data_IF_880746864692
#
_entry.id   IF_880746864692
#
_cell.length_a   1.000
_cell.length_b   1.000
_cell.length_c   1.000
_cell.angle_alpha   90.00
_cell.angle_beta   90.00
_cell.angle_gamma   90.00
#
_symmetry.space_group_name_H-M   'P 1'
#
loop_
_entity.id
_entity.type
_entity.pdbx_description
1 polymer ?
#
# COMPACT_ATOMS: atom_id res chain seq x y z
N UNK A 1 -21.77 -18.03 -1.29
CA UNK A 1 -21.38 -18.24 -0.15
C UNK A 1 -19.47 -18.75 -0.79
N UNK A 2 -19.47 -19.60 -1.83
CA UNK A 2 -18.33 -19.21 -3.08
C UNK A 2 -17.47 -18.28 -2.73
N UNK A 3 -18.20 -16.93 -3.32
CA UNK A 3 -17.41 -15.26 -3.94
C UNK A 3 -16.60 -15.32 -2.68
N UNK A 4 -16.99 -14.86 -1.58
CA UNK A 4 -16.57 -14.91 -0.18
C UNK A 4 -15.09 -15.52 0.29
N UNK A 5 -15.42 -16.63 0.70
CA UNK A 5 -14.63 -18.07 0.19
C UNK A 5 -13.24 -17.69 -0.27
N UNK A 6 -13.45 -17.54 -1.86
CA UNK A 6 -12.61 -17.35 -2.85
C UNK A 6 -11.45 -16.05 -2.82
N UNK A 7 -12.25 -15.09 -2.04
CA UNK A 7 -11.69 -13.81 -1.71
C UNK A 7 -10.79 -13.90 -0.85
N UNK A 8 -11.32 -14.83 0.09
CA UNK A 8 -10.51 -15.19 1.63
C UNK A 8 -9.34 -15.97 1.14
N UNK A 9 -9.06 -16.81 0.42
CA UNK A 9 -8.02 -17.43 -0.05
C UNK A 9 -7.40 -16.79 -1.18
N UNK A 10 -7.83 -15.91 -1.82
CA UNK A 10 -6.77 -15.45 -2.90
C UNK A 10 -5.98 -14.29 -2.21
N UNK A 11 -7.01 -13.30 -0.66
CA UNK A 11 -6.10 -12.45 -0.21
C UNK A 11 -4.98 -13.26 0.48
N UNK A 12 -5.13 -13.84 1.38
CA UNK A 12 -4.57 -14.67 2.20
C UNK A 12 -3.26 -15.51 1.39
N UNK A 13 -3.63 -16.22 0.03
CA UNK A 13 -2.33 -16.42 -0.70
C UNK A 13 -1.85 -15.14 -1.65
N UNK A 14 -2.24 -13.88 -1.51
CA UNK A 14 -1.52 -12.71 -2.13
C UNK A 14 -0.30 -12.50 -1.04
N UNK A 15 -0.79 -12.03 0.32
CA UNK A 15 0.23 -11.49 1.33
C UNK A 15 0.44 -12.27 1.55
N UNK A 16 0.52 -13.75 1.34
CA UNK A 16 1.57 -14.72 2.07
C UNK A 16 2.73 -14.99 0.96
N UNK A 17 2.44 -14.43 -0.17
CA UNK A 17 3.63 -14.02 -1.44
C UNK A 17 3.65 -12.90 -1.93
N UNK A 18 3.40 -11.93 -1.39
CA UNK A 18 3.58 -10.37 -1.83
C UNK A 18 4.86 -10.25 -1.79
N UNK A 19 6.06 -9.95 -2.75
CA UNK A 19 7.24 -9.27 -2.39
C UNK A 19 7.26 -7.79 -2.03
N UNK A 20 8.32 -7.58 -1.46
CA UNK A 20 8.83 -6.17 -1.26
C UNK A 20 8.84 -5.55 -2.45
N UNK A 21 8.45 -3.93 -2.37
CA UNK A 21 8.73 -3.10 -3.24
C UNK A 21 10.25 -2.03 -3.32
N UNK A 22 10.78 -1.85 -4.35
CA UNK A 22 11.71 -1.23 -4.35
C UNK A 22 13.03 -1.69 -4.67
N UNK A 23 14.13 -1.77 -3.90
CA UNK A 23 15.74 -1.76 -4.66
C UNK A 23 16.83 -0.82 -4.44
N UNK A 24 17.92 -1.12 -4.80
CA UNK A 24 18.61 -0.05 -4.95
C UNK A 24 18.47 0.91 -6.16
N UNK A 25 18.39 2.13 -5.58
CA UNK A 25 17.99 3.38 -6.56
C UNK A 25 16.75 3.25 -7.07
N UNK A 26 15.97 2.69 -6.58
CA UNK A 26 14.04 2.87 -7.21
C UNK A 26 13.55 3.57 -6.17
N UNK A 27 12.56 4.64 -6.56
CA UNK A 27 12.39 5.64 -6.06
C UNK A 27 10.90 4.83 -4.99
N UNK A 28 10.23 4.76 -4.15
CA UNK A 28 9.24 4.15 -3.54
C UNK A 28 8.74 5.33 -2.65
N UNK A 29 7.24 5.99 -3.22
CA UNK A 29 6.64 6.71 -2.38
C UNK A 29 5.42 6.23 -1.14
N UNK A 30 6.15 6.91 -0.19
CA UNK A 30 5.28 6.53 1.24
C UNK A 30 4.14 7.34 2.14
N UNK A 31 2.92 7.12 2.28
CA UNK A 31 2.26 7.90 3.10
C UNK A 31 1.62 7.10 4.12
N UNK A 32 0.80 7.62 5.22
CA UNK A 32 -0.15 7.31 5.75
C UNK A 32 -1.43 7.82 5.60
N UNK A 33 -2.65 6.79 5.36
CA UNK A 33 -4.14 7.25 5.32
C UNK A 33 -5.51 7.01 6.33
N UNK A 34 -6.18 7.87 6.88
CA UNK A 34 -6.45 7.68 7.87
C UNK A 34 -8.40 6.90 6.81
N UNK A 35 -8.97 5.90 6.84
CA UNK A 35 -9.73 5.24 6.45
C UNK A 35 -11.44 4.95 7.46
N UNK A 36 -12.62 5.67 6.97
CA UNK A 36 -13.75 5.34 7.71
C UNK A 36 -14.18 6.00 8.77
N UNK A 37 -12.94 7.71 8.36
CA UNK A 37 -13.52 8.57 8.78
C UNK A 37 -14.86 9.01 8.90
N UNK A 38 -16.34 9.19 9.32
CA UNK A 38 -17.54 9.89 8.38
C UNK A 38 -17.27 11.29 8.37
N UNK A 39 -17.62 11.53 6.87
CA UNK A 39 -17.75 12.83 6.98
C UNK A 39 -18.87 13.84 7.21
N UNK A 40 -18.38 15.12 7.49
CA UNK A 40 -19.34 15.75 8.13
C UNK A 40 -19.72 15.56 9.54
N UNK A 41 -19.43 14.86 10.19
CA UNK A 41 -20.17 14.50 11.40
C UNK A 41 -21.79 13.54 11.52
N UNK A 42 -21.85 13.12 10.33
CA UNK A 42 -23.01 12.80 9.53
C UNK A 42 -22.98 10.88 9.74
N UNK A 43 -23.58 10.36 10.39
CA UNK A 43 -23.37 8.88 10.33
C UNK A 43 -23.30 8.23 11.53
N UNK A 44 -23.33 6.94 11.91
CA UNK A 44 -22.91 6.17 13.23
C UNK A 44 -21.34 6.32 13.22
N UNK A 45 -20.65 7.05 14.23
CA UNK A 45 -19.12 6.92 14.82
C UNK A 45 -18.52 5.88 14.56
N UNK A 46 -17.61 6.01 13.81
CA UNK A 46 -16.84 4.34 13.52
C UNK A 46 -15.08 5.21 13.58
N UNK A 47 -14.67 4.72 14.44
CA UNK A 47 -12.64 5.08 14.85
C UNK A 47 -12.66 4.40 13.51
N UNK A 48 -11.67 5.67 12.55
CA UNK A 48 -11.28 5.42 11.37
C UNK A 48 -9.69 4.61 11.96
N UNK A 49 -9.36 4.06 10.48
CA UNK A 49 -7.68 2.84 10.57
C UNK A 49 -7.22 3.53 10.13
N UNK A 50 -5.92 3.72 10.85
CA UNK A 50 -4.65 4.27 9.57
C UNK A 50 -4.64 3.00 8.86
N UNK A 51 -3.93 3.12 8.06
CA UNK A 51 -3.03 2.54 6.73
C UNK A 51 -2.05 3.14 6.01
N UNK A 52 -0.64 2.53 6.21
CA UNK A 52 0.38 2.88 5.52
C UNK A 52 0.11 2.70 3.83
N UNK A 53 0.77 3.08 3.31
CA UNK A 53 0.76 2.50 1.75
C UNK A 53 2.23 3.29 1.34
N UNK A 54 2.25 2.38 0.42
CA UNK A 54 3.28 2.49 -0.33
C UNK A 54 3.09 2.17 -1.80
N UNK A 55 3.81 2.85 -2.36
CA UNK A 55 4.02 2.81 -4.57
C UNK A 55 5.14 3.04 -4.75
N UNK A 56 5.96 2.20 -5.50
CA UNK A 56 7.03 1.79 -6.85
C UNK A 56 6.93 2.82 -7.50
N UNK A 57 7.48 3.51 -8.00
CA UNK A 57 7.10 4.66 -9.46
C UNK A 57 8.02 4.18 -10.05
N UNK A 58 8.38 2.52 -10.42
CA UNK A 58 9.23 2.31 -12.14
C UNK A 58 7.88 1.10 -12.49
N UNK A 59 7.50 0.41 -10.97
CA UNK A 59 6.70 -0.56 -11.93
C UNK A 59 5.15 -0.18 -11.38
N UNK A 60 4.69 0.57 -10.50
CA UNK A 60 3.63 1.70 -10.17
C UNK A 60 3.06 0.26 -9.32
N UNK A 61 3.47 -0.79 -8.91
CA UNK A 61 3.07 -1.48 -7.51
C UNK A 61 2.70 -1.21 -6.63
N UNK A 62 1.84 -1.61 -5.60
CA UNK A 62 1.87 -1.14 -4.14
C UNK A 62 1.65 -1.73 -3.10
N UNK A 63 1.70 -1.26 -1.98
CA UNK A 63 1.28 -2.38 -0.52
C UNK A 63 0.81 -1.05 0.40
N UNK A 64 -0.59 -1.73 0.93
CA UNK A 64 -1.85 -0.51 1.72
C UNK A 64 -1.91 -2.14 2.84
N UNK A 65 -1.38 -1.40 3.72
CA UNK A 65 -1.21 -2.47 5.15
C UNK A 65 -1.98 -2.07 6.36
N UNK A 66 -3.20 -2.41 7.24
CA UNK A 66 -3.69 -1.60 8.64
C UNK A 66 -2.60 -1.23 8.94
N UNK A 67 -2.61 -0.52 9.64
CA UNK A 67 -1.82 0.06 10.90
C UNK A 67 -1.78 -0.68 12.34
N UNK A 68 -1.01 -1.70 12.75
CA UNK A 68 -1.07 -2.60 14.05
C UNK A 68 -2.20 -1.57 14.99
N UNK A 69 -2.67 -2.00 16.04
CA UNK A 69 -3.47 -1.22 17.15
C UNK A 69 -3.78 0.16 16.72
N UNK A 70 -4.04 0.14 15.29
CA UNK A 70 -4.48 1.52 14.73
C UNK A 70 -3.59 2.96 15.04
N UNK A 71 -2.27 2.24 15.32
CA UNK A 71 -1.18 3.48 15.55
C UNK A 71 -0.42 3.95 14.49
N UNK A 72 0.10 5.07 14.14
CA UNK A 72 1.47 5.83 13.08
C UNK A 72 2.43 6.11 13.75
N UNK A 73 2.81 5.88 14.70
CA UNK A 73 4.18 6.18 15.43
C UNK A 73 5.55 5.27 14.75
N UNK A 74 6.75 5.42 14.61
CA UNK A 74 7.75 5.02 14.51
C UNK A 74 7.88 3.64 14.45
N UNK A 75 7.48 3.01 15.87
CA UNK A 75 7.32 1.82 15.82
C UNK A 75 6.78 1.18 15.42
N UNK A 76 5.61 1.62 14.85
CA UNK A 76 4.21 0.90 14.03
C UNK A 76 5.42 0.78 12.63
N UNK A 77 5.34 2.22 12.01
CA UNK A 77 5.42 2.12 10.71
C UNK A 77 7.08 1.76 10.46
N UNK A 78 7.90 1.81 10.54
CA UNK A 78 9.66 1.37 10.69
C UNK A 78 9.71 -0.33 10.17
N UNK A 79 8.66 -1.09 11.57
CA UNK A 79 8.86 -2.61 11.01
C UNK A 79 7.98 -2.75 10.02
N UNK A 80 6.71 -2.00 9.20
CA UNK A 80 6.15 -2.30 8.28
C UNK A 80 6.82 -2.12 6.89
N UNK A 81 7.50 -0.80 7.23
CA UNK A 81 8.56 -0.59 5.97
C UNK A 81 9.57 -1.28 5.84
N UNK A 82 10.23 -1.72 6.57
CA UNK A 82 11.23 -2.84 6.81
C UNK A 82 10.91 -4.25 5.86
N UNK A 83 9.73 -4.25 6.27
CA UNK A 83 8.63 -5.90 5.26
C UNK A 83 8.78 -5.54 4.06
N UNK A 84 7.95 -4.30 4.18
CA UNK A 84 7.32 -3.98 2.53
C UNK A 84 8.42 -3.21 1.43
N UNK A 85 9.88 -2.89 1.85
CA UNK A 85 9.85 -1.85 1.17
C UNK A 85 11.44 -2.73 0.92
N UNK A 86 12.20 -3.01 -0.02
CA UNK A 86 14.00 -3.38 0.28
C UNK A 86 14.88 -2.61 0.69
N UNK A 87 15.97 -2.75 1.40
CA UNK A 87 16.94 -2.10 1.58
C UNK A 87 17.76 -1.36 0.25
N UNK A 88 17.99 -0.06 0.72
CA UNK A 88 18.47 0.44 -0.60
C UNK A 88 17.98 1.42 -1.67
N UNK A 89 16.55 1.24 -1.22
CA UNK A 89 15.56 1.73 -2.20
C UNK A 89 15.51 3.20 -1.65
N UNK A 90 15.45 4.36 -2.86
CA UNK A 90 15.17 5.89 -2.39
C UNK A 90 13.78 5.98 -1.71
N UNK A 91 13.41 6.33 -0.69
CA UNK A 91 12.15 6.45 0.14
C UNK A 91 11.64 8.18 -0.17
N UNK A 92 10.27 8.38 -0.72
CA UNK A 92 10.20 9.81 -0.62
C UNK A 92 8.87 9.47 0.71
N UNK A 93 8.51 10.63 1.41
CA UNK A 93 7.67 10.60 2.78
C UNK A 93 6.91 12.21 2.77
N UNK A 94 6.15 12.37 3.76
CA UNK A 94 6.24 14.05 4.24
C UNK A 94 7.08 14.17 5.42
N UNK A 95 7.16 15.17 5.98
CA UNK A 95 7.97 15.34 7.10
C UNK A 95 7.52 14.82 8.52
N UNK A 96 6.57 13.55 8.30
CA UNK A 96 5.68 13.26 10.02
C UNK A 96 7.18 12.48 10.55
N UNK A 97 7.64 12.80 11.08
CA UNK A 97 8.55 12.60 12.27
C UNK A 97 8.51 10.76 12.87
N UNK A 98 7.62 10.11 12.49
CA UNK A 98 7.70 8.82 12.46
C UNK A 98 8.87 8.34 11.34
N UNK A 99 9.01 8.93 10.36
CA UNK A 99 9.93 8.32 9.17
C UNK A 99 11.54 8.69 9.48
N UNK A 100 11.64 9.33 10.12
CA UNK A 100 13.50 9.61 10.68
C UNK A 100 14.64 8.86 10.36
N UNK A 101 14.16 7.69 10.87
CA UNK A 101 14.94 7.00 11.17
C UNK A 101 15.34 6.17 10.27
N UNK A 102 14.56 6.45 9.05
CA UNK A 102 15.03 4.95 7.79
C UNK A 102 16.18 5.99 6.97
N UNK A 103 17.22 6.70 6.99
CA UNK A 103 18.34 6.39 6.79
C UNK A 103 19.31 5.47 7.55
N UNK A 104 19.10 5.48 9.07
CA UNK A 104 19.45 4.32 9.82
C UNK A 104 19.52 3.22 9.56
N UNK A 105 18.38 3.13 8.79
CA UNK A 105 17.77 1.69 8.43
C UNK A 105 17.91 1.21 7.02
N UNK A 106 19.29 1.80 6.62
CA UNK A 106 19.62 1.43 4.72
C UNK A 106 18.66 2.02 3.75
N UNK A 107 18.03 2.73 3.95
CA UNK A 107 16.98 3.50 3.06
C UNK A 107 17.68 5.28 2.36
N UNK A 108 17.61 5.27 1.54
CA UNK A 108 17.85 7.16 0.93
C UNK A 108 16.33 7.64 1.40
N UNK A 109 16.41 8.33 2.23
CA UNK A 109 14.93 9.09 2.59
C UNK A 109 15.46 10.86 2.27
N UNK A 110 14.70 11.06 1.74
CA UNK A 110 13.94 12.54 1.38
C UNK A 110 12.75 13.01 1.65
N UNK A 111 12.11 14.07 1.89
CA UNK A 111 10.75 14.53 2.37
C UNK A 111 10.56 15.50 1.30
N UNK A 112 8.81 15.80 1.83
CA UNK A 112 8.44 16.80 1.19
C UNK A 112 7.55 17.00 2.19
N UNK A 113 7.49 18.60 2.03
CA UNK A 113 6.54 19.69 3.20
C UNK A 113 5.12 19.91 2.32
N UNK A 114 3.94 19.64 2.08
CA UNK A 114 3.10 19.47 1.65
C UNK A 114 2.50 20.24 2.19
N UNK A 115 2.77 21.20 3.09
CA UNK A 115 2.11 22.77 3.49
C UNK A 115 2.34 24.11 3.12
N UNK A 116 3.74 23.40 2.19
CA UNK A 116 4.50 24.41 1.28
C UNK A 116 4.18 24.55 -0.12
N UNK A 117 4.46 23.48 -0.58
CA UNK A 117 4.60 22.48 -1.87
C UNK A 117 4.36 21.31 -2.04
N UNK A 118 3.34 20.91 -3.36
CA UNK A 118 3.32 19.86 -3.32
C UNK A 118 4.58 18.72 -4.42
N UNK A 119 5.22 19.35 -4.60
CA UNK A 119 6.63 19.07 -5.21
C UNK A 119 7.94 20.07 -4.48
N UNK A 120 9.03 19.64 -4.21
CA UNK A 120 10.33 20.14 -4.03
C UNK A 120 10.81 20.69 -5.16
N UNK A 121 11.10 22.30 -5.25
CA UNK A 121 11.33 22.81 -6.76
C UNK A 121 12.88 22.78 -7.27
N UNK A 122 13.60 22.27 -5.50
CA UNK A 122 15.45 22.32 -5.50
C UNK A 122 15.55 20.60 -5.85
N UNK A 123 14.82 19.79 -5.50
CA UNK A 123 15.10 18.30 -5.81
C UNK A 123 14.26 17.02 -6.34
N UNK A 124 12.79 17.90 -6.81
CA UNK A 124 12.36 16.85 -7.76
C UNK A 124 11.18 16.22 -6.27
N UNK A 125 11.53 16.02 -5.41
CA UNK A 125 10.57 15.00 -4.25
C UNK A 125 9.56 15.65 -4.10
N UNK A 126 8.03 14.87 -4.26
CA UNK A 126 7.16 14.50 -4.08
C UNK A 126 6.54 13.25 -4.16
N UNK A 127 5.14 13.15 -3.28
CA UNK A 127 4.26 11.81 -3.17
C UNK A 127 3.43 11.91 -3.55
N UNK A 128 2.93 12.37 -4.80
CA UNK A 128 1.65 12.44 -5.79
C UNK A 128 1.08 11.37 -6.47
N UNK A 129 2.33 10.14 -6.55
CA UNK A 129 1.65 9.11 -6.90
C UNK A 129 1.02 8.47 -5.76
N UNK A 130 1.58 8.41 -4.39
CA UNK A 130 0.87 7.87 -3.19
C UNK A 130 -0.80 8.33 -2.87
N UNK A 131 -0.95 10.02 -3.05
CA UNK A 131 -1.75 10.81 -2.84
C UNK A 131 -2.79 10.15 -4.28
N UNK A 132 -2.77 10.05 -5.14
CA UNK A 132 -3.14 9.36 -6.86
C UNK A 132 -3.72 8.18 -5.96
N UNK A 133 -3.19 7.43 -5.34
CA UNK A 133 -3.57 5.75 -4.68
C UNK A 133 -4.36 5.97 -3.70
N UNK A 134 -4.45 6.88 -2.84
CA UNK A 134 -5.00 7.18 -2.03
C UNK A 134 -6.68 7.83 -2.40
N UNK A 135 -6.54 8.51 -3.30
CA UNK A 135 -7.86 8.43 -3.97
C UNK A 135 -8.95 7.34 -4.58
N UNK A 136 -8.07 6.80 -5.59
CA UNK A 136 -8.74 5.52 -6.19
C UNK A 136 -8.77 4.86 -4.83
N UNK A 137 -8.17 4.35 -4.14
CA UNK A 137 -8.58 3.45 -2.87
C UNK A 137 -9.89 3.73 -2.01
N UNK A 138 -10.02 5.05 -1.88
CA UNK A 138 -10.99 5.89 -1.21
C UNK A 138 -12.30 5.90 -2.22
N UNK A 139 -12.13 6.11 -3.27
CA UNK A 139 -13.08 5.63 -4.11
C UNK A 139 -13.92 4.36 -3.95
N UNK A 140 -12.56 3.27 -4.23
CA UNK A 140 -13.46 1.76 -4.11
C UNK A 140 -14.14 1.34 -2.48
N UNK A 141 -13.70 2.02 -1.30
CA UNK A 141 -13.64 2.05 -0.27
C UNK A 141 -15.72 2.31 -0.04
N UNK A 142 -16.17 3.25 -1.15
CA UNK A 142 -17.32 3.65 -0.98
C UNK A 142 -18.38 2.71 -1.15
N UNK A 143 -19.40 2.47 -0.38
CA UNK A 143 -20.38 1.08 -0.58
C UNK A 143 -19.62 -0.37 -0.32
N UNK A 144 -18.11 -0.58 0.45
CA UNK A 144 -17.61 -2.00 0.70
C UNK A 144 -17.87 -1.68 2.41
N UNK A 145 -17.62 -2.84 3.09
CA UNK A 145 -18.20 -3.03 4.15
C UNK A 145 -16.77 -3.32 4.89
N UNK A 146 -15.89 -4.48 4.03
CA UNK A 146 -14.71 -4.04 4.72
C UNK A 146 -13.21 -4.21 4.19
N UNK A 147 -13.00 -3.55 4.98
CA UNK A 147 -11.27 -2.51 5.12
C UNK A 147 -10.39 -3.50 4.10
N UNK A 148 -10.30 -4.67 4.84
CA UNK A 148 -9.18 -5.34 4.32
C UNK A 148 -9.16 -5.76 2.78
N UNK A 149 -10.65 -6.48 2.65
CA UNK A 149 -10.68 -7.21 1.20
C UNK A 149 -10.57 -5.61 0.29
N UNK A 150 -11.13 -4.93 0.42
CA UNK A 150 -10.69 -3.64 -0.56
C UNK A 150 -9.08 -3.40 -0.66
N UNK A 151 -8.46 -3.15 0.13
CA UNK A 151 -6.64 -3.24 -0.19
C UNK A 151 -6.27 -4.59 -0.57
N UNK A 152 -6.76 -5.76 -0.44
CA UNK A 152 -6.15 -6.66 -1.02
C UNK A 152 -6.05 -6.60 -2.61
N UNK A 153 -7.80 -6.47 -2.14
CA UNK A 153 -8.19 -6.54 -4.00
C UNK A 153 -7.21 -5.39 -4.96
N UNK A 154 -7.37 -4.05 -4.33
CA UNK A 154 -6.45 -3.40 -4.97
C UNK A 154 -5.19 -3.43 -5.29
N UNK A 155 -4.59 -3.66 -4.30
CA UNK A 155 -3.09 -4.48 -4.64
C UNK A 155 -2.80 -5.59 -5.44
N UNK A 156 -3.61 -6.55 -5.34
CA UNK A 156 -3.86 -7.68 -6.42
C UNK A 156 -4.19 -6.88 -7.61
N UNK A 157 -4.94 -6.32 -7.93
CA UNK A 157 -4.96 -6.27 -8.91
C UNK A 157 -4.54 -5.11 -9.66
N UNK A 158 -3.43 -4.54 -8.78
CA UNK A 158 -2.46 -3.19 -9.45
C UNK A 158 -1.24 -4.51 -9.55
N UNK A 159 -0.92 -5.29 -8.96
CA UNK A 159 0.32 -6.70 -9.21
C UNK A 159 0.00 -6.96 -10.41
N UNK A 160 -1.09 -7.37 -10.88
CA UNK A 160 -1.71 -7.91 -11.81
C UNK A 160 -1.85 -7.53 -13.20
N UNK A 161 -1.87 -5.94 -13.17
CA UNK A 161 -2.53 -5.23 -14.46
C UNK A 161 -3.96 -5.69 -14.96
N UNK A 162 -4.86 -5.92 -13.94
CA UNK A 162 -6.41 -6.77 -13.86
C UNK A 162 -7.03 -5.91 -14.29
N UNK A 163 -7.79 -5.91 -15.38
CA UNK A 163 -9.07 -5.43 -15.81
C UNK A 163 -10.50 -6.01 -15.20
N UNK A 164 -10.46 -7.09 -15.09
CA UNK A 164 -11.16 -7.96 -14.49
C UNK A 164 -10.61 -8.84 -13.39
N UNK A 165 -11.46 -9.54 -12.23
CA UNK A 165 -11.20 -9.92 -10.56
C UNK A 165 -11.45 -11.34 -11.21
N UNK A 166 -12.23 -12.11 -11.75
CA UNK A 166 -12.48 -13.48 -12.31
C UNK A 166 -11.28 -13.63 -13.43
N UNK A 167 -10.96 -13.81 -14.34
CA UNK A 167 -9.89 -13.97 -15.50
C UNK A 167 -8.60 -13.93 -14.67
N UNK A 168 -8.55 -13.22 -13.74
CA UNK A 168 -6.78 -12.98 -12.93
C UNK A 168 -6.56 -14.11 -11.68
N UNK A 169 -7.85 -14.14 -11.13
CA UNK A 169 -8.00 -15.59 -10.15
C UNK A 169 -7.55 -16.68 -11.22
N UNK A 170 -8.04 -16.80 -12.41
CA UNK A 170 -8.10 -18.16 -12.92
C UNK A 170 -6.65 -17.84 -13.24
N UNK A 171 -6.26 -16.88 -14.22
CA UNK A 171 -4.50 -16.84 -14.66
C UNK A 171 -3.31 -17.07 -13.52
N UNK A 172 -4.32 -16.76 -12.40
CA UNK A 172 -3.13 -16.78 -11.00
C UNK A 172 -2.90 -18.31 -10.68
N UNK A 173 -4.30 -19.23 -10.97
CA UNK A 173 -4.93 -20.62 -10.32
C UNK A 173 -3.57 -21.32 -11.52
N UNK A 174 -4.05 -20.71 -13.06
CA UNK A 174 -3.15 -21.58 -13.85
C UNK A 174 -1.65 -21.44 -13.87
N UNK A 175 -1.18 -20.29 -13.24
CA UNK A 175 0.40 -20.62 -13.25
C UNK A 175 0.64 -20.90 -12.16
N UNK A 176 -0.04 -21.34 -11.21
CA UNK A 176 0.27 -21.98 -9.74
C UNK A 176 0.37 -23.67 -10.08
N UNK A 177 -0.80 -23.93 -10.89
CA UNK A 177 -1.13 -25.16 -11.00
C UNK A 177 0.28 -25.78 -12.56
N UNK A 178 0.75 -24.60 -12.86
CA UNK A 178 1.67 -25.18 -13.78
C UNK A 178 3.12 -25.11 -13.06
N UNK A 179 3.57 -24.23 -12.06
CA UNK A 179 4.87 -24.70 -11.14
C UNK A 179 4.08 -25.63 -10.61
N UNK A 180 2.86 -26.14 -9.75
CA UNK A 180 3.15 -27.36 -9.42
C UNK A 180 2.92 -28.51 -10.20
N UNK A 181 3.44 -28.57 -11.61
CA UNK A 181 3.56 -29.50 -12.38
C UNK A 181 5.24 -29.98 -12.95
N UNK A 182 6.20 -28.76 -12.65
CA UNK A 182 7.31 -28.69 -12.58
C UNK A 182 8.03 -29.03 -12.23
N UNK A 183 7.71 -29.46 -10.82
CA UNK A 183 8.30 -30.28 -9.52
C UNK A 183 7.77 -31.75 -10.50
#
# INVERSE_FOLDING_TARGET
MWRAALIGFVSSWFLANATPLGGPGVIVEIDEAKFGKRKYHRGNYRAGMWVLGGVDRNTNQCFLIPCPNNRRGAEVLLPLIERWVLPGSIVYTDEWGGYNQLTARGYTHDTVNHTIQFVDPATGVNTNMQEGLWYHVKKKMTGCKNLDDVLVDFMFRRRFNATSGIEQIANTFNGYVTVLRAD
#
